data_IF_277703798970
#
_entry.id   IF_277703798970
#
_cell.length_a   1.000
_cell.length_b   1.000
_cell.length_c   1.000
_cell.angle_alpha   90.00
_cell.angle_beta   90.00
_cell.angle_gamma   90.00
#
_symmetry.space_group_name_H-M   'P 1'
#
loop_
_entity.id
_entity.type
_entity.pdbx_description
1 polymer ?
#
# COMPACT_ATOMS: atom_id res chain seq x y z
N UNK A 1 -10.31 12.93 9.49
CA UNK A 1 -10.12 12.22 8.74
C UNK A 1 -9.60 11.12 8.69
N UNK A 2 -9.76 9.92 8.66
CA UNK A 2 -9.07 8.52 8.53
C UNK A 2 -8.46 8.88 7.76
N UNK A 3 -7.21 8.30 7.86
CA UNK A 3 -5.44 7.53 7.46
C UNK A 3 -4.88 6.41 7.53
N UNK A 4 -4.99 5.89 6.46
CA UNK A 4 -4.79 4.48 6.03
C UNK A 4 -3.14 4.42 5.51
N UNK A 5 -2.23 3.63 6.15
CA UNK A 5 -0.89 2.97 5.63
C UNK A 5 -1.22 1.81 5.49
N UNK A 6 -1.31 1.43 3.93
CA UNK A 6 -0.82 -0.13 3.37
C UNK A 6 0.09 -0.74 3.26
N UNK A 7 0.29 -2.02 3.54
CA UNK A 7 1.71 -2.28 3.44
C UNK A 7 1.86 -2.85 1.57
N UNK A 8 2.97 -3.20 0.91
CA UNK A 8 3.09 -3.34 -0.60
C UNK A 8 2.37 -5.26 -0.79
N UNK A 9 1.94 -5.65 -0.03
CA UNK A 9 1.12 -6.91 -0.33
C UNK A 9 -0.39 -6.98 -0.42
N UNK A 10 -0.20 -5.86 -0.04
CA UNK A 10 -2.21 -4.68 -0.19
C UNK A 10 -2.32 -5.22 -1.42
N UNK A 11 -1.66 -3.84 -1.95
CA UNK A 11 -1.22 -3.80 -3.22
C UNK A 11 -0.84 -4.94 -4.01
N UNK A 12 -0.52 -5.78 -3.98
CA UNK A 12 -0.11 -6.99 -5.05
C UNK A 12 -1.22 -7.69 -4.68
N UNK A 13 -1.78 -7.57 -3.93
CA UNK A 13 -2.94 -8.79 -3.73
C UNK A 13 -4.27 -8.52 -5.03
N UNK A 14 -3.83 -7.40 -6.00
CA UNK A 14 -4.74 -7.41 -7.17
C UNK A 14 -4.18 -8.16 -7.80
N UNK A 15 -3.12 -8.80 -8.31
CA UNK A 15 -2.49 -9.55 -9.06
C UNK A 15 -2.85 -11.01 -8.59
N UNK A 16 -2.59 -11.36 -7.27
CA UNK A 16 -2.62 -12.73 -6.71
C UNK A 16 -3.67 -13.98 -7.64
N UNK A 17 -3.34 -15.10 -7.57
CA UNK A 17 -4.05 -16.33 -8.12
C UNK A 17 -5.45 -16.53 -7.12
N UNK A 18 -6.37 -16.01 -7.56
CA UNK A 18 -7.89 -16.12 -7.39
C UNK A 18 -8.26 -17.24 -6.99
N UNK A 19 -8.17 -18.13 -7.62
CA UNK A 19 -8.46 -19.29 -7.16
C UNK A 19 -9.48 -19.99 -5.87
N UNK A 20 -8.71 -18.97 -4.79
CA UNK A 20 -9.10 -19.16 -3.07
C UNK A 20 -10.04 -18.20 -3.21
N UNK A 21 -11.00 -18.69 -2.23
CA UNK A 21 -12.54 -17.41 -2.18
C UNK A 21 -11.82 -16.58 -1.03
N UNK A 22 -10.93 -17.05 -0.43
CA UNK A 22 -9.92 -15.84 1.05
C UNK A 22 -9.79 -14.92 -0.03
N UNK A 23 -8.81 -14.97 -0.93
CA UNK A 23 -7.68 -14.33 -2.04
C UNK A 23 -8.68 -13.37 -2.56
N UNK A 24 -9.51 -13.84 -3.49
CA UNK A 24 -10.67 -12.77 -3.63
C UNK A 24 -11.42 -12.08 -3.03
N UNK A 25 -11.95 -12.57 -1.73
CA UNK A 25 -12.17 -12.04 -0.82
C UNK A 25 -11.70 -10.26 -0.51
N UNK A 26 -9.88 -10.40 -0.10
CA UNK A 26 -8.80 -9.52 0.25
C UNK A 26 -9.00 -8.65 -0.90
N UNK A 27 -8.63 -9.39 -2.33
CA UNK A 27 -8.59 -8.58 -3.52
C UNK A 27 -9.89 -7.39 -4.02
N UNK A 28 -11.11 -7.86 -3.10
CA UNK A 28 -12.42 -6.98 -3.22
C UNK A 28 -12.21 -5.73 -1.87
N UNK A 29 -11.88 -6.51 -1.03
CA UNK A 29 -11.26 -5.32 0.11
C UNK A 29 -10.48 -4.56 -0.37
N UNK A 30 -9.16 -4.79 -1.06
CA UNK A 30 -8.33 -4.02 -1.30
C UNK A 30 -8.97 -2.67 -2.53
N UNK A 31 -9.63 -3.57 -3.52
CA UNK A 31 -10.40 -2.01 -4.44
C UNK A 31 -11.16 -1.42 -3.57
N UNK A 32 -12.10 -2.19 -2.96
CA UNK A 32 -13.01 -1.05 -2.14
C UNK A 32 -12.18 0.32 -1.30
N UNK A 33 -10.97 -0.16 -0.60
CA UNK A 33 -10.05 0.42 -0.33
C UNK A 33 -9.72 1.68 -0.85
N UNK A 34 -9.16 1.31 -2.36
CA UNK A 34 -8.75 2.14 -3.41
C UNK A 34 -9.18 3.52 -3.26
N UNK A 35 -10.63 2.90 -3.64
CA UNK A 35 -11.69 3.87 -4.44
C UNK A 35 -12.44 4.31 -3.05
N UNK A 36 -12.24 4.30 -2.05
CA UNK A 36 -12.04 5.33 -0.75
C UNK A 36 -11.34 6.16 -0.71
N UNK A 37 -9.86 5.69 -1.52
CA UNK A 37 -8.90 7.08 -1.69
C UNK A 37 -8.82 7.85 -2.38
N UNK A 38 -9.40 7.05 -3.43
CA UNK A 38 -9.65 8.11 -4.78
C UNK A 38 -10.94 8.96 -5.02
N UNK A 39 -11.81 8.48 -4.29
CA UNK A 39 -12.84 9.41 -3.81
C UNK A 39 -12.97 10.06 -2.25
N UNK A 40 -11.63 10.23 -1.89
CA UNK A 40 -10.90 11.15 -1.01
C UNK A 40 -11.99 10.74 0.66
N UNK A 41 -12.98 10.00 0.41
CA UNK A 41 -13.30 9.49 1.93
C UNK A 41 -12.08 9.35 2.92
N UNK A 42 -11.05 8.55 2.43
CA UNK A 42 -9.82 8.62 3.71
C UNK A 42 -8.68 8.44 2.49
N UNK A 43 -7.68 9.01 3.34
CA UNK A 43 -6.13 9.44 3.29
C UNK A 43 -5.11 8.52 3.32
N UNK A 44 -4.55 7.96 1.87
CA UNK A 44 -3.16 7.13 2.16
C UNK A 44 -1.97 7.79 2.84
N UNK A 45 -1.23 7.12 3.23
CA UNK A 45 0.16 7.22 3.87
C UNK A 45 1.15 6.48 3.16
N UNK A 46 2.45 7.11 2.29
CA UNK A 46 3.28 6.51 1.95
C UNK A 46 4.71 6.60 2.68
N UNK A 47 6.08 6.13 2.56
CA UNK A 47 6.95 5.90 3.23
C UNK A 47 8.26 5.36 1.91
N UNK A 48 9.45 6.14 2.66
CA UNK A 48 10.52 5.29 2.08
C UNK A 48 10.56 4.03 1.45
N UNK A 49 10.29 3.21 2.56
CA UNK A 49 10.11 1.73 2.64
C UNK A 49 9.24 1.31 1.81
N UNK A 50 7.99 1.66 1.72
CA UNK A 50 6.78 1.55 0.49
C UNK A 50 7.10 1.45 -0.84
N UNK A 51 8.22 2.47 -0.49
CA UNK A 51 8.76 2.93 -2.34
C UNK A 51 9.93 2.17 -2.84
N UNK A 52 10.79 1.73 -1.88
CA UNK A 52 11.84 0.74 -1.70
C UNK A 52 11.37 -0.85 -2.15
N UNK A 53 10.90 -0.81 -1.26
CA UNK A 53 9.78 -2.60 -1.57
C UNK A 53 9.45 -2.64 -3.41
N UNK A 54 8.35 -1.80 -3.50
CA UNK A 54 7.68 -1.78 -4.63
C UNK A 54 8.61 -1.34 -6.03
N UNK A 55 9.88 -0.65 -5.80
CA UNK A 55 11.31 -0.76 -6.82
C UNK A 55 11.35 -2.51 -7.03
N UNK A 56 11.74 -3.04 -5.98
CA UNK A 56 12.27 -4.60 -6.09
C UNK A 56 11.17 -5.24 -7.21
N UNK A 57 9.96 -4.39 -6.94
CA UNK A 57 8.63 -5.85 -7.56
C UNK A 57 9.48 -5.76 -8.98
N UNK A 58 9.11 -7.65 -9.59
CA UNK A 58 9.60 -7.97 -10.14
C UNK A 58 8.76 -7.98 -11.67
N UNK A 59 7.77 -7.76 -11.55
CA UNK A 59 6.47 -7.02 -12.70
C UNK A 59 6.59 -6.19 -12.99
N UNK A 60 7.04 -5.09 -13.89
CA UNK A 60 7.03 -3.92 -14.27
C UNK A 60 5.53 -3.01 -14.47
N UNK A 61 5.05 -3.70 -15.16
CA UNK A 61 3.56 -3.23 -15.04
C UNK A 61 2.90 -2.76 -13.71
N UNK A 62 3.02 -3.87 -12.90
CA UNK A 62 2.41 -3.95 -11.32
C UNK A 62 3.32 -2.83 -10.42
N UNK A 63 4.75 -3.04 -10.81
CA UNK A 63 4.93 -1.88 -10.11
C UNK A 63 4.77 -0.43 -10.19
N UNK A 64 4.39 -0.40 -11.64
CA UNK A 64 4.05 0.57 -12.19
C UNK A 64 2.57 1.43 -11.46
N UNK A 65 1.38 0.81 -11.57
CA UNK A 65 0.33 0.62 -10.97
C UNK A 65 0.88 1.24 -9.49
N UNK A 66 0.97 0.21 -9.08
CA UNK A 66 1.49 0.74 -7.16
C UNK A 66 2.44 1.64 -7.03
N UNK A 67 3.16 2.29 -7.64
CA UNK A 67 3.84 3.50 -7.61
C UNK A 67 3.11 4.91 -8.37
N UNK A 68 1.81 4.88 -8.89
CA UNK A 68 0.90 6.01 -9.65
C UNK A 68 -0.12 5.41 -7.81
N UNK A 69 -0.34 4.98 -6.86
CA UNK A 69 -1.09 4.92 -5.95
C UNK A 69 -0.11 5.83 -5.06
N UNK A 70 0.90 5.04 -4.56
CA UNK A 70 2.33 6.13 -3.55
C UNK A 70 2.36 7.76 -4.13
N UNK A 71 2.43 7.83 -5.47
CA UNK A 71 2.60 9.49 -5.67
C UNK A 71 0.97 9.64 -5.44
N UNK A 72 0.19 9.50 -5.85
CA UNK A 72 -1.20 9.91 -5.11
C UNK A 72 -1.65 10.30 -3.31
N UNK A 73 -0.62 9.57 -2.69
CA UNK A 73 -0.46 10.13 -1.55
C UNK A 73 -0.95 10.97 -0.76
N UNK A 74 -1.53 11.20 -0.12
CA UNK A 74 -1.93 12.47 0.44
C UNK A 74 -0.64 12.58 1.85
N UNK A 75 0.08 12.14 2.14
CA UNK A 75 1.46 12.17 3.22
C UNK A 75 2.37 11.42 2.98
N UNK A 76 3.32 11.61 3.43
CA UNK A 76 4.90 11.04 3.46
C UNK A 76 5.26 10.74 4.72
N UNK A 77 5.28 9.49 5.29
CA UNK A 77 5.59 9.44 6.88
C UNK A 77 7.51 9.52 6.68
N UNK A 78 7.94 10.68 6.64
CA UNK A 78 9.34 10.32 7.34
C UNK A 78 9.93 9.80 8.22
N UNK A 79 11.37 8.76 8.35
CA UNK A 79 11.99 8.15 8.96
C UNK A 79 12.12 9.11 10.27
N UNK A 80 12.01 9.22 11.36
CA UNK A 80 12.01 9.84 12.73
C UNK A 80 12.78 8.76 13.80
N UNK A 81 13.37 9.45 14.83
CA UNK A 81 13.90 8.97 15.92
C UNK A 81 13.06 7.59 17.03
N UNK A 82 11.72 8.00 16.97
CA UNK A 82 10.57 7.54 17.45
C UNK A 82 10.29 5.98 16.85
N UNK A 83 10.42 6.42 15.53
CA UNK A 83 10.33 5.33 14.37
C UNK A 83 10.95 3.95 14.22
N UNK A 84 12.61 4.61 14.57
CA UNK A 84 13.65 3.73 14.61
C UNK A 84 13.40 3.27 16.05
N UNK A 85 13.55 3.99 17.38
CA UNK A 85 13.55 3.17 18.57
C UNK A 85 12.19 2.37 18.84
N UNK A 86 11.12 2.23 18.02
CA UNK A 86 10.26 1.24 17.90
C UNK A 86 10.49 0.70 17.15
N UNK A 87 10.93 0.18 15.94
CA UNK A 87 11.79 -0.85 15.05
C UNK A 87 12.63 -1.60 16.22
N UNK A 88 13.70 -1.35 16.98
CA UNK A 88 14.45 -2.00 17.86
C UNK A 88 13.72 -2.72 18.62
N UNK A 89 12.47 -2.32 19.07
CA UNK A 89 11.59 -2.96 20.49
C UNK A 89 10.91 -4.45 19.20
N UNK A 90 10.50 -4.50 18.11
CA UNK A 90 9.96 -5.68 17.61
C UNK A 90 11.38 -6.83 17.13
#
# INVERSE_FOLDING_TARGET
MIRVYLDTSVYNRLYDDKNQVSIFLEMQATISILNLIETKEIQSINSFVLEYENQKHPIPEQRNVVNEHLKKSNFKQLVNESIKNRAFQL
#
